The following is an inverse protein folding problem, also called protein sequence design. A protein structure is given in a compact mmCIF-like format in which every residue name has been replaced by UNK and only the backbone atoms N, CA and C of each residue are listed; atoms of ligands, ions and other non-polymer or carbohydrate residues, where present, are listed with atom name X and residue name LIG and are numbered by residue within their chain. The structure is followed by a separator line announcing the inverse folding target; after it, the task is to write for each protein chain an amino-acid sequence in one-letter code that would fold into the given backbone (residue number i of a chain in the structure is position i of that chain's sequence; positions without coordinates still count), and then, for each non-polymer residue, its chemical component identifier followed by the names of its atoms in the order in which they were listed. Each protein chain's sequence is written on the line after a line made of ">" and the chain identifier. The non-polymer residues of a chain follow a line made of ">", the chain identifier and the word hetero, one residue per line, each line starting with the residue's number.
data_IF_817261001908
#
_entry.id   IF_817261001908
#
_cell.length_a   1.000
_cell.length_b   1.000
_cell.length_c   1.000
_cell.angle_alpha   90.00
_cell.angle_beta   90.00
_cell.angle_gamma   90.00
#
_symmetry.space_group_name_H-M   'P 1'
#
loop_
_entity.id
_entity.type
_entity.pdbx_description
1 polymer ?
#
# COMPACT_ATOMS: atom_id res chain seq x y z
N UNK A 1 19.48 -1.80 5.10
CA UNK A 1 18.50 -1.00 5.99
C UNK A 1 17.41 -2.10 4.62
N UNK A 2 16.17 -2.24 5.42
CA UNK A 2 15.17 -3.22 4.55
C UNK A 2 14.88 -1.82 3.69
N UNK A 3 15.28 -2.74 2.16
CA UNK A 3 14.44 -1.50 1.22
C UNK A 3 12.91 -1.43 1.70
N UNK A 4 12.23 -0.07 2.10
CA UNK A 4 10.91 -0.23 2.18
C UNK A 4 10.61 0.37 1.22
N UNK A 5 9.15 -0.69 0.34
CA UNK A 5 8.32 -0.53 -0.93
C UNK A 5 8.01 1.01 -1.33
N UNK A 6 7.54 1.88 -0.69
CA UNK A 6 6.91 3.17 -0.93
C UNK A 6 8.37 3.98 -0.84
N UNK A 7 9.67 3.58 -0.12
CA UNK A 7 10.90 4.92 -0.31
C UNK A 7 11.03 4.47 -1.61
N UNK A 8 11.19 2.83 -2.33
CA UNK A 8 11.47 2.54 -3.70
C UNK A 8 10.44 3.59 -4.55
N UNK A 9 9.27 3.58 -4.68
CA UNK A 9 8.47 3.86 -5.67
C UNK A 9 8.36 5.65 -5.40
N UNK A 10 8.83 5.88 -4.12
CA UNK A 10 8.63 7.62 -4.27
C UNK A 10 10.44 8.06 -4.51
N UNK A 11 11.69 7.43 -4.47
CA UNK A 11 12.77 7.73 -4.69
C UNK A 11 13.29 8.32 -3.89
N UNK A 12 13.29 7.94 -2.46
CA UNK A 12 13.93 8.77 -1.27
C UNK A 12 14.28 9.51 -1.29
N UNK A 13 14.41 10.59 -0.55
CA UNK A 13 15.22 11.93 -0.27
C UNK A 13 15.21 11.67 1.45
N UNK A 14 16.09 12.30 1.89
CA UNK A 14 16.59 12.79 3.40
C UNK A 14 15.78 13.15 3.96
N UNK A 15 14.84 14.18 3.44
CA UNK A 15 13.58 15.44 4.16
C UNK A 15 12.52 14.22 3.81
N UNK A 16 12.15 13.77 2.36
CA UNK A 16 11.38 12.76 2.96
C UNK A 16 11.12 11.34 3.98
N UNK A 17 12.71 10.62 3.95
CA UNK A 17 12.87 9.59 5.21
C UNK A 17 12.43 10.39 6.40
N UNK A 18 12.88 11.68 6.60
CA UNK A 18 12.98 12.05 8.07
C UNK A 18 11.19 12.40 8.02
N UNK A 19 10.76 12.73 7.12
CA UNK A 19 9.47 13.03 7.82
C UNK A 19 8.79 11.55 7.87
N UNK A 20 9.05 11.04 7.13
CA UNK A 20 8.06 9.59 7.20
C UNK A 20 8.61 8.41 8.41
N UNK A 21 9.43 8.91 9.04
CA UNK A 21 10.23 8.92 10.52
C UNK A 21 9.62 8.81 11.21
N UNK A 22 8.94 10.01 11.39
CA UNK A 22 7.81 10.35 12.29
C UNK A 22 6.74 9.95 12.54
N UNK A 23 6.25 8.56 11.55
CA UNK A 23 5.05 7.92 11.65
C UNK A 23 5.88 6.60 11.75
N UNK A 24 6.38 6.02 12.56
CA UNK A 24 7.08 4.31 12.19
C UNK A 24 6.35 3.30 12.01
N UNK A 25 4.91 3.25 12.87
CA UNK A 25 4.44 2.56 12.76
C UNK A 25 3.83 2.59 11.24
N UNK A 26 3.13 3.33 10.95
CA UNK A 26 2.64 3.50 9.42
C UNK A 26 3.64 2.82 8.61
N UNK A 27 5.02 3.39 8.44
CA UNK A 27 5.99 3.32 7.63
C UNK A 27 5.96 1.10 7.74
N UNK A 28 5.76 0.65 9.14
CA UNK A 28 6.14 -0.78 9.53
C UNK A 28 5.07 -1.48 9.00
N UNK A 29 3.84 -1.13 9.30
CA UNK A 29 2.52 -1.76 8.75
C UNK A 29 2.22 -2.01 6.97
N UNK A 30 2.86 -1.01 6.74
CA UNK A 30 2.65 -0.40 5.09
C UNK A 30 3.60 -1.90 4.52
N UNK A 31 4.82 -1.66 4.59
CA UNK A 31 5.61 -2.65 4.50
C UNK A 31 5.04 -4.24 5.17
N UNK A 32 4.45 -4.55 6.15
CA UNK A 32 4.47 -5.67 6.36
C UNK A 32 2.61 -6.12 5.48
N UNK A 33 1.82 -5.16 4.81
CA UNK A 33 0.47 -5.28 4.39
C UNK A 33 1.30 -6.17 2.92
N UNK A 34 2.30 -5.14 2.39
CA UNK A 34 3.12 -5.25 0.94
C UNK A 34 3.70 -6.90 0.52
N UNK A 35 4.37 -6.96 2.29
CA UNK A 35 4.87 -8.41 2.42
C UNK A 35 3.90 -9.70 2.66
N UNK A 36 2.74 -9.23 3.13
CA UNK A 36 1.61 -10.34 3.36
C UNK A 36 1.20 -11.21 1.79
N UNK A 37 0.98 -9.34 1.10
CA UNK A 37 0.45 -9.88 -0.25
C UNK A 37 1.27 -10.18 -1.01
N UNK A 38 2.41 -9.63 -1.29
CA UNK A 38 3.57 -10.49 -2.13
C UNK A 38 4.78 -11.22 -1.69
N UNK A 39 4.94 -11.82 -0.68
CA UNK A 39 5.69 -12.39 0.04
C UNK A 39 4.49 -13.77 0.80
N UNK A 40 3.66 -14.29 0.69
CA UNK A 40 2.44 -14.78 1.11
C UNK A 40 3.26 -16.11 2.26
N UNK A 41 2.92 -16.37 2.72
CA UNK A 41 3.27 -17.99 3.88
C UNK A 41 2.80 -19.25 2.76
N UNK A 42 1.31 -18.95 1.95
CA UNK A 42 1.19 -19.50 1.06
C UNK A 42 0.78 -19.39 -0.08
N UNK A 43 0.67 -19.66 -1.19
CA UNK A 43 0.02 -19.31 -2.28
C UNK A 43 -1.07 -20.29 -3.24
N UNK A 44 -1.47 -20.98 -2.05
CA UNK A 44 -2.64 -21.95 -2.26
C UNK A 44 -3.36 -21.22 -2.95
N UNK A 45 -4.56 -20.26 -2.64
CA UNK A 45 -6.02 -19.87 -3.16
C UNK A 45 -5.89 -18.43 -4.45
N UNK A 46 -4.37 -17.77 -4.13
CA UNK A 46 -3.97 -16.87 -5.35
C UNK A 46 -2.43 -16.94 -5.45
N UNK A 47 -2.02 -17.53 -6.23
CA UNK A 47 -0.63 -17.77 -6.69
C UNK A 47 0.14 -16.34 -6.99
N UNK A 48 1.28 -16.54 -7.10
CA UNK A 48 2.24 -15.01 -7.09
C UNK A 48 2.07 -14.45 -7.98
N UNK A 49 1.74 -15.22 -9.69
CA UNK A 49 1.70 -14.77 -10.70
C UNK A 49 0.53 -14.09 -10.89
N UNK A 50 -0.44 -14.39 -10.51
CA UNK A 50 -1.92 -14.06 -10.06
C UNK A 50 -2.19 -12.98 -10.06
N UNK A 51 -1.10 -12.76 -8.78
CA UNK A 51 -1.04 -11.22 -7.49
C UNK A 51 -0.69 -10.70 -8.72
N UNK A 52 1.01 -10.95 -9.23
CA UNK A 52 1.50 -9.36 -9.90
C UNK A 52 0.82 -9.26 -11.46
N UNK A 53 0.10 -9.94 -11.96
CA UNK A 53 -0.16 -9.77 -13.08
C UNK A 53 -2.01 -8.92 -12.76
N UNK A 54 -2.83 -9.12 -11.49
CA UNK A 54 -3.47 -8.04 -10.70
C UNK A 54 -3.21 -7.28 -10.72
N UNK A 55 -2.18 -7.10 -9.84
CA UNK A 55 -1.45 -6.44 -9.52
C UNK A 55 -1.03 -4.64 -10.60
N UNK A 56 -0.36 -5.20 -11.64
CA UNK A 56 -0.51 -4.42 -12.89
C UNK A 56 -1.59 -3.76 -13.30
N UNK A 57 -2.60 -4.62 -14.03
CA UNK A 57 -3.52 -4.28 -14.32
C UNK A 57 -4.27 -3.04 -13.41
N UNK A 58 -4.22 -3.22 -11.64
CA UNK A 58 -5.08 -2.44 -10.79
C UNK A 58 -4.27 -1.33 -11.04
N UNK A 59 -2.73 -1.12 -10.88
CA UNK A 59 -2.10 -0.18 -10.64
C UNK A 59 -1.90 1.09 -12.21
N UNK A 60 -2.45 -0.08 -13.37
CA UNK A 60 -2.11 0.62 -14.47
C UNK A 60 -3.30 1.71 -14.90
N UNK A 61 -4.56 0.91 -14.52
CA UNK A 61 -5.89 1.83 -14.42
C UNK A 61 -5.89 3.28 -13.82
N UNK A 62 -5.02 3.73 -12.90
CA UNK A 62 -4.68 5.00 -12.71
C UNK A 62 -3.75 5.80 -13.45
N UNK A 63 -3.36 5.32 -14.83
CA UNK A 63 -2.74 6.01 -15.83
C UNK A 63 -1.25 5.62 -16.17
N UNK A 64 -0.68 5.92 -17.13
CA UNK A 64 0.47 5.47 -17.46
C UNK A 64 1.61 5.98 -17.01
N UNK A 65 1.58 7.61 -16.25
CA UNK A 65 2.67 8.32 -15.82
C UNK A 65 2.42 8.19 -14.31
N UNK A 66 2.00 6.80 -13.66
CA UNK A 66 2.08 6.65 -12.63
C UNK A 66 3.61 5.12 -11.94
N UNK A 67 4.80 5.43 -11.36
CA UNK A 67 5.89 4.69 -10.93
C UNK A 67 5.09 3.81 -9.83
N UNK A 68 3.87 3.65 -9.52
CA UNK A 68 3.70 2.18 -9.27
C UNK A 68 3.26 1.48 -9.87
N UNK A 69 2.57 2.07 -11.31
CA UNK A 69 2.36 0.99 -12.14
C UNK A 69 3.36 0.64 -12.97
N UNK A 70 4.41 1.35 -13.37
CA UNK A 70 5.59 0.91 -13.57
C UNK A 70 6.17 -0.39 -12.99
N UNK A 71 6.12 -0.10 -11.81
CA UNK A 71 6.76 -1.20 -10.66
C UNK A 71 5.76 -2.19 -10.73
N UNK A 72 4.96 -2.15 -10.55
CA UNK A 72 3.94 -3.37 -10.61
C UNK A 72 4.18 -4.49 -12.34
N UNK A 73 4.11 -3.53 -13.10
CA UNK A 73 4.17 -3.73 -14.86
C UNK A 73 5.23 -4.71 -14.93
N UNK A 74 6.29 -4.16 -13.87
CA UNK A 74 7.50 -4.48 -14.12
C UNK A 74 7.87 -6.23 -13.63
N UNK A 75 7.26 -6.32 -12.28
CA UNK A 75 7.18 -7.75 -11.46
C UNK A 75 6.10 -8.48 -12.37
N UNK A 76 4.84 -8.25 -12.92
CA UNK A 76 4.32 -9.17 -13.86
C UNK A 76 5.38 -9.36 -15.13
N UNK A 77 5.62 -8.97 -15.78
CA UNK A 77 6.82 -9.16 -16.58
C UNK A 77 7.61 -10.14 -16.23
N UNK A 78 8.43 -9.67 -15.36
CA UNK A 78 9.70 -11.01 -14.60
C UNK A 78 8.85 -12.13 -14.56
N UNK A 79 7.93 -11.93 -13.88
CA UNK A 79 7.12 -13.55 -13.60
C UNK A 79 6.49 -14.19 -14.71
N UNK A 80 5.88 -13.43 -15.52
CA UNK A 80 4.98 -13.98 -16.93
C UNK A 80 4.77 -12.88 -17.86
N UNK A 81 5.94 -13.08 -19.07
CA UNK A 81 6.35 -11.76 -19.98
C UNK A 81 4.70 -11.74 -20.78
N UNK A 82 4.23 -13.01 -21.46
CA UNK A 82 3.38 -13.29 -22.25
C UNK A 82 1.89 -12.53 -21.55
N UNK A 83 1.54 -13.23 -20.18
CA UNK A 83 0.17 -12.79 -20.05
C UNK A 83 0.89 -11.00 -19.54
N UNK A 84 1.33 -10.76 -18.90
CA UNK A 84 1.96 -9.32 -18.81
C UNK A 84 1.61 -8.34 -19.81
N UNK A 85 1.71 -8.59 -20.57
CA UNK A 85 1.99 -7.95 -21.98
C UNK A 85 0.63 -8.08 -22.50
N UNK A 86 -0.60 -9.44 -22.39
CA UNK A 86 -2.01 -9.06 -22.42
C UNK A 86 -2.34 -8.28 -21.29
N UNK A 87 -2.24 -8.11 -20.28
CA UNK A 87 -3.06 -7.57 -19.01
C UNK A 87 -2.71 -5.95 -19.34
N UNK A 88 -1.09 -5.51 -19.80
CA UNK A 88 -1.02 -3.99 -20.13
C UNK A 88 -2.00 -3.88 -21.32
N UNK A 89 -2.11 -4.56 -22.08
CA UNK A 89 -3.15 -3.98 -23.46
C UNK A 89 -4.92 -3.83 -23.12
N UNK A 90 -5.01 -5.27 -21.75
CA UNK A 90 -6.24 -5.10 -21.47
C UNK A 90 -6.37 -3.70 -20.67
N UNK A 91 -5.63 -3.38 -19.41
CA UNK A 91 -5.43 -1.99 -18.80
C UNK A 91 -5.67 -0.97 -19.18
N UNK A 92 -4.92 -0.70 -20.88
CA UNK A 92 -5.13 0.64 -21.61
C UNK A 92 -6.30 0.63 -22.06
N UNK A 93 -7.10 -0.51 -23.12
CA UNK A 93 -8.46 -0.39 -23.29
C UNK A 93 -9.56 -0.41 -22.51
N UNK A 94 -9.64 -0.92 -21.06
CA UNK A 94 -10.57 -0.52 -19.55
C UNK A 94 -9.74 0.82 -18.89
N UNK A 95 -8.87 1.77 -19.78
CA UNK A 95 -8.64 2.89 -18.50
C UNK A 95 -10.06 4.38 -18.81
N UNK A 96 -10.42 4.54 -17.58
CA UNK A 96 -11.59 5.46 -17.68
C UNK A 96 -11.27 6.16 -16.54
N UNK A 97 -12.33 7.20 -16.47
CA UNK A 97 -11.95 7.96 -14.97
C UNK A 97 -13.77 8.29 -14.58
N UNK A 98 -13.60 7.06 -13.26
CA UNK A 98 -14.55 7.23 -12.68
C UNK A 98 -14.48 8.14 -11.39
N UNK A 99 -15.12 7.98 -9.86
CA UNK A 99 -15.89 7.10 -9.77
C UNK A 99 -17.26 6.56 -10.45
N UNK A 100 -18.16 5.49 -10.28
CA UNK A 100 -18.93 5.36 -10.93
C UNK A 100 -20.12 4.99 -10.02
N UNK A 101 -21.22 4.54 -10.02
CA UNK A 101 -21.59 4.47 -8.58
C UNK A 101 -23.16 4.85 -8.95
N UNK A 102 -24.25 4.47 -8.57
CA UNK A 102 -25.89 4.84 -8.07
C UNK A 102 -25.51 5.17 -6.37
N UNK A 103 -26.18 6.20 -6.09
CA UNK A 103 -26.54 6.30 -4.67
C UNK A 103 -27.97 5.95 -4.62
N UNK A 104 -28.52 5.22 -3.27
CA UNK A 104 -29.92 5.14 -2.72
C UNK A 104 -30.21 5.78 -1.72
N UNK A 105 -29.22 6.49 -1.18
CA UNK A 105 -29.62 7.62 -0.55
C UNK A 105 -30.42 9.04 -0.66
N UNK A 106 -31.57 9.19 -0.49
CA UNK A 106 -32.44 10.01 -0.75
C UNK A 106 -31.55 11.76 -0.84
N UNK A 107 -31.94 12.46 -1.86
CA UNK A 107 -30.62 13.80 -2.19
C UNK A 107 -29.64 13.53 -2.97
N UNK A 108 -29.31 12.37 -2.95
CA UNK A 108 -27.87 11.86 -3.91
C UNK A 108 -27.99 11.07 -4.98
N UNK A 109 -29.31 10.85 -5.56
CA UNK A 109 -29.51 10.30 -6.98
C UNK A 109 -28.97 11.12 -8.16
N UNK A 110 -28.83 12.26 -8.01
CA UNK A 110 -27.75 12.95 -8.88
C UNK A 110 -26.13 13.20 -9.17
N UNK A 111 -26.08 12.44 -7.81
CA UNK A 111 -24.44 12.38 -7.45
C UNK A 111 -24.13 11.46 -8.72
N UNK A 112 -25.29 10.31 -8.63
CA UNK A 112 -24.81 9.37 -9.71
C UNK A 112 -24.41 9.11 -10.81
N UNK A 113 -23.12 8.79 -11.02
CA UNK A 113 -22.22 8.49 -12.53
C UNK A 113 -22.23 7.34 -12.98
N UNK A 114 -23.09 7.17 -13.70
CA UNK A 114 -23.03 5.98 -14.97
C UNK A 114 -21.45 5.91 -15.41
N UNK A 115 -20.85 4.46 -15.77
CA UNK A 115 -20.17 3.94 -17.15
C UNK A 115 -20.22 2.65 -17.35
N UNK A 116 -19.33 2.46 -18.16
CA UNK A 116 -18.92 1.27 -18.92
C UNK A 116 -18.57 0.30 -17.48
N UNK A 117 -18.96 -1.10 -18.28
CA UNK A 117 -18.40 -2.10 -17.28
C UNK A 117 -17.54 -3.00 -18.19
N UNK A 118 -16.43 -3.14 -17.55
CA UNK A 118 -15.35 -3.81 -18.03
C UNK A 118 -15.98 -4.96 -18.45
N UNK A 119 -15.41 -5.72 -19.79
CA UNK A 119 -15.55 -7.07 -20.05
C UNK A 119 -14.38 -7.35 -20.48
N UNK A 120 -13.35 -8.58 -20.10
CA UNK A 120 -12.23 -8.77 -20.92
C UNK A 120 -12.56 -9.04 -21.87
N UNK A 121 -11.75 -8.85 -22.97
CA UNK A 121 -11.84 -9.25 -24.17
C UNK A 121 -11.63 -10.87 -25.09
N UNK A 122 -12.31 -11.61 -25.76
CA UNK A 122 -12.72 -12.70 -25.74
C UNK A 122 -10.93 -13.37 -26.29
N UNK A 123 -10.34 -13.00 -26.79
CA UNK A 123 -8.89 -13.29 -26.95
C UNK A 123 -7.92 -13.80 -25.65
N UNK A 124 -8.03 -12.01 -25.45
CA UNK A 124 -7.61 -11.77 -24.02
C UNK A 124 -8.23 -13.23 -22.64
N UNK A 125 -9.28 -13.16 -22.89
CA UNK A 125 -9.86 -14.41 -21.65
C UNK A 125 -9.38 -15.67 -22.10
N UNK A 126 -8.85 -15.68 -23.43
CA UNK A 126 -8.83 -17.39 -23.79
C UNK A 126 -7.19 -17.55 -23.24
N UNK A 127 -6.30 -16.58 -23.76
CA UNK A 127 -4.92 -16.29 -23.57
C UNK A 127 -4.64 -16.35 -22.10
N UNK A 128 -5.36 -15.86 -20.82
CA UNK A 128 -5.47 -15.24 -19.92
C UNK A 128 -6.20 -16.53 -18.68
N UNK A 129 -6.99 -17.61 -19.55
CA UNK A 129 -7.72 -17.77 -18.92
C UNK A 129 -8.77 -17.71 -18.21
N UNK A 130 -10.11 -17.94 -17.86
CA UNK A 130 -11.48 -17.58 -17.19
C UNK A 130 -10.96 -17.20 -15.75
N UNK A 131 -10.43 -17.63 -14.95
CA UNK A 131 -9.92 -17.45 -13.59
C UNK A 131 -9.66 -15.92 -13.48
N UNK A 132 -8.48 -15.57 -14.49
CA UNK A 132 -7.87 -14.34 -14.08
C UNK A 132 -8.44 -13.33 -14.88
N UNK A 133 -9.25 -13.64 -15.92
CA UNK A 133 -9.94 -13.02 -16.57
C UNK A 133 -11.24 -12.35 -15.72
N UNK A 134 -11.88 -12.97 -15.00
CA UNK A 134 -12.81 -12.85 -14.16
C UNK A 134 -12.64 -12.17 -12.64
N UNK A 135 -10.82 -12.50 -12.52
CA UNK A 135 -10.06 -10.98 -11.52
C UNK A 135 -10.30 -10.01 -12.35
N UNK A 136 -9.44 -9.38 -13.17
CA UNK A 136 -9.69 -8.18 -14.09
C UNK A 136 -10.57 -7.91 -13.61
N UNK A 137 -11.67 -8.52 -14.47
CA UNK A 137 -13.69 -7.95 -14.65
C UNK A 137 -13.52 -7.50 -12.75
N UNK A 138 -13.50 -8.23 -11.85
CA UNK A 138 -13.89 -7.76 -10.80
C UNK A 138 -12.69 -7.02 -10.08
N UNK A 139 -11.26 -6.49 -10.74
CA UNK A 139 -10.69 -5.06 -10.14
C UNK A 139 -11.24 -4.31 -10.68
N UNK A 140 -11.27 -4.23 -11.39
CA UNK A 140 -11.80 -2.71 -12.56
C UNK A 140 -13.25 -2.78 -11.78
N UNK A 141 -14.25 -3.41 -11.59
CA UNK A 141 -15.41 -3.16 -10.48
C UNK A 141 -14.96 -2.08 -9.29
N UNK A 142 -14.24 -2.81 -8.36
CA UNK A 142 -13.10 -2.26 -7.10
C UNK A 142 -12.46 -0.78 -7.45
N UNK A 143 -12.09 -0.78 -8.31
CA UNK A 143 -11.26 0.73 -8.75
C UNK A 143 -11.92 1.40 -9.35
N UNK A 144 -13.00 1.17 -10.11
CA UNK A 144 -14.14 2.93 -10.51
C UNK A 144 -15.26 2.31 -10.06
N UNK A 145 -15.85 0.75 -9.37
CA UNK A 145 -17.39 1.15 -9.05
C UNK A 145 -17.71 0.60 -7.76
N UNK A 146 -16.69 0.81 -6.80
CA UNK A 146 -16.83 -0.16 -5.83
C UNK A 146 -17.93 -0.52 -4.59
N UNK A 147 -19.07 1.08 -5.27
CA UNK A 147 -20.27 0.95 -4.35
C UNK A 147 -21.37 -0.14 -5.26
N UNK A 148 -21.07 -0.42 -6.13
CA UNK A 148 -22.08 -1.53 -7.40
C UNK A 148 -21.66 -3.28 -6.85
N UNK A 149 -20.55 -3.41 -6.10
CA UNK A 149 -19.99 -4.69 -5.89
C UNK A 149 -21.22 -5.04 -5.31
N UNK A 150 -21.46 -6.49 -5.79
CA UNK A 150 -22.59 -7.47 -5.59
C UNK A 150 -22.60 -8.61 -4.94
N UNK A 151 -23.48 -9.82 -4.38
CA UNK A 151 -23.39 -11.00 -4.12
C UNK A 151 -23.31 -11.47 -6.02
N UNK A 152 -23.55 -11.07 -6.82
CA UNK A 152 -23.85 -11.46 -8.01
C UNK A 152 -22.35 -11.46 -8.67
N UNK A 153 -21.45 -10.66 -8.18
CA UNK A 153 -20.08 -10.48 -8.74
C UNK A 153 -19.49 -11.35 -8.27
N UNK A 154 -19.47 -11.40 -6.95
CA UNK A 154 -18.96 -12.66 -5.83
C UNK A 154 -19.07 -13.95 -6.60
N UNK A 155 -20.28 -14.19 -7.06
CA UNK A 155 -20.81 -15.82 -7.62
C UNK A 155 -19.83 -15.47 -8.93
N UNK A 156 -19.63 -15.04 -9.82
CA UNK A 156 -18.95 -15.07 -11.53
C UNK A 156 -17.02 -15.25 -10.68
N UNK A 157 -17.08 -14.59 -9.84
CA UNK A 157 -15.68 -15.05 -9.75
C UNK A 157 -15.53 -16.68 -8.83
N UNK A 158 -16.80 -17.00 -8.27
CA UNK A 158 -16.82 -18.37 -7.44
C UNK A 158 -16.42 -19.41 -8.56
N UNK A 159 -17.90 -19.00 -9.81
CA UNK A 159 -18.21 -20.02 -11.42
C UNK A 159 -16.71 -20.07 -11.92
N UNK A 160 -15.36 -18.98 -12.26
CA UNK A 160 -14.45 -18.97 -12.37
C UNK A 160 -13.37 -19.34 -11.41
N UNK A 161 -13.76 -20.15 -10.56
CA UNK A 161 -13.14 -21.13 -9.94
C UNK A 161 -12.64 -20.58 -8.60
N UNK A 162 -12.64 -19.48 -8.18
CA UNK A 162 -12.19 -18.39 -7.10
C UNK A 162 -12.65 -19.35 -5.82
N UNK A 163 -12.10 -19.58 -4.80
CA UNK A 163 -11.97 -19.56 -3.07
C UNK A 163 -12.56 -18.47 -2.55
N UNK A 164 -13.05 -18.67 -1.49
CA UNK A 164 -13.53 -17.63 -0.63
C UNK A 164 -12.04 -16.77 -0.38
N UNK A 165 -11.49 -17.66 -0.01
CA UNK A 165 -10.35 -16.78 0.70
C UNK A 165 -9.65 -16.33 -0.92
N UNK A 166 -9.62 -16.91 -1.96
CA UNK A 166 -8.47 -16.27 -2.34
C UNK A 166 -9.37 -14.59 -3.17
N UNK A 167 -11.03 -14.73 -3.12
CA UNK A 167 -12.09 -13.31 -3.13
C UNK A 167 -11.24 -12.53 -2.30
N UNK A 168 -11.56 -13.03 -0.95
CA UNK A 168 -10.94 -12.15 0.04
C UNK A 168 -9.32 -11.64 0.15
N UNK A 169 -8.60 -12.23 -0.48
CA UNK A 169 -7.10 -11.75 -0.81
C UNK A 169 -6.89 -10.88 -2.11
N UNK A 170 -7.98 -11.21 -2.95
CA UNK A 170 -8.11 -10.45 -4.50
C UNK A 170 -8.69 -9.02 -3.85
N UNK A 171 -9.66 -8.92 -3.17
CA UNK A 171 -10.21 -7.45 -2.51
C UNK A 171 -9.27 -6.57 -1.43
N UNK A 172 -8.75 -7.97 -0.89
CA UNK A 172 -7.58 -6.94 -0.23
C UNK A 172 -6.24 -6.58 -1.01
N UNK A 173 -5.95 -7.07 -1.98
CA UNK A 173 -4.93 -6.76 -2.72
C UNK A 173 -5.29 -5.27 -3.52
N UNK A 174 -6.49 -5.56 -4.39
CA UNK A 174 -6.67 -4.35 -4.74
C UNK A 174 -7.06 -2.92 -3.79
N UNK A 175 -7.16 -3.14 -3.10
CA UNK A 175 -7.85 -2.32 -1.69
C UNK A 175 -6.38 -1.60 -1.30
N UNK A 176 -5.53 -2.62 -1.08
CA UNK A 176 -4.17 -2.12 -0.55
C UNK A 176 -3.22 -1.63 -1.90
N UNK A 177 -2.96 -1.84 -2.89
CA UNK A 177 -2.89 -0.97 -4.19
C UNK A 177 -3.22 0.56 -4.84
N UNK A 178 -4.71 0.65 -4.09
CA UNK A 178 -5.28 1.60 -4.23
C UNK A 178 -4.82 3.04 -2.90
N UNK A 179 -4.94 1.98 -1.76
CA UNK A 179 -3.95 2.81 -0.76
C UNK A 179 -2.67 3.13 -1.27
N UNK A 180 -1.65 2.30 -1.54
CA UNK A 180 -0.32 2.61 -1.92
C UNK A 180 -0.13 3.64 -2.82
N UNK A 181 -0.94 3.39 -3.95
CA UNK A 181 -0.88 4.59 -4.77
C UNK A 181 -1.34 6.01 -4.82
N UNK A 182 -2.07 6.15 -3.60
CA UNK A 182 -2.50 7.22 -3.36
C UNK A 182 -1.14 7.86 -2.04
N UNK A 183 -0.24 7.05 -1.18
CA UNK A 183 0.45 7.51 -0.61
C UNK A 183 1.51 7.94 -1.28
N UNK A 184 1.59 7.08 -2.49
CA UNK A 184 2.99 7.41 -3.00
C UNK A 184 2.59 8.67 -3.94
N UNK A 185 1.70 9.05 -4.13
CA UNK A 185 1.17 10.25 -5.51
C UNK A 185 1.27 11.80 -3.64
N UNK A 186 0.64 11.54 -2.97
CA UNK A 186 0.59 12.34 -1.36
C UNK A 186 1.82 12.92 -1.43
N UNK A 187 3.15 11.68 -1.24
CA UNK A 187 4.43 11.94 -0.88
C UNK A 187 5.48 12.36 -2.32
N UNK A 188 4.98 12.02 -3.39
CA UNK A 188 5.13 12.92 -4.46
C UNK A 188 5.13 14.43 -4.72
N UNK A 189 4.25 15.00 -4.41
CA UNK A 189 3.51 15.52 -4.30
C UNK A 189 4.06 16.82 -3.64
N UNK A 190 4.25 16.20 -1.89
CA UNK A 190 5.12 16.93 -1.06
C UNK A 190 6.33 17.20 -1.64
N UNK A 191 7.25 16.22 -2.10
CA UNK A 191 8.65 16.44 -2.47
C UNK A 191 8.62 17.61 -3.76
N UNK A 192 7.96 17.84 -4.92
CA UNK A 192 7.80 18.33 -5.83
C UNK A 192 7.48 19.80 -5.10
N UNK A 193 6.83 19.95 -4.00
CA UNK A 193 6.55 21.20 -3.34
C UNK A 193 7.81 21.50 -2.44
N UNK A 194 8.57 20.97 -2.39
CA UNK A 194 9.87 21.82 -1.65
C UNK A 194 10.29 21.17 -0.46
N UNK A 195 9.81 20.09 -0.01
CA UNK A 195 10.10 19.48 1.35
C UNK A 195 11.65 19.81 1.65
N UNK A 196 11.86 20.77 3.24
CA UNK A 196 13.15 20.98 3.72
C UNK A 196 12.94 19.88 4.49
N UNK A 197 14.45 19.46 4.93
CA UNK A 197 14.44 19.17 6.14
C UNK A 197 14.50 20.14 7.13
N UNK A 198 13.51 20.33 8.19
CA UNK A 198 13.80 20.46 9.90
C UNK A 198 14.52 20.18 10.58
N UNK A 199 16.17 21.11 10.47
CA UNK A 199 17.41 20.43 11.12
C UNK A 199 17.12 19.96 12.56
N UNK A 200 16.76 19.19 13.18
CA UNK A 200 16.52 18.81 14.61
C UNK A 200 17.79 19.70 15.28
N UNK A 201 16.94 20.00 16.19
CA UNK A 201 17.62 21.30 17.10
C UNK A 201 18.29 19.95 17.78
N UNK A 202 19.66 20.26 17.41
CA UNK A 202 20.30 19.30 18.64
C UNK A 202 20.88 19.95 19.74
N UNK A 203 19.49 19.49 21.02
CA UNK A 203 19.48 20.44 22.06
C UNK A 203 20.87 19.93 22.45
N UNK A 204 22.13 20.42 22.49
CA UNK A 204 23.44 20.47 22.94
C UNK A 204 23.13 20.73 24.38
N UNK A 205 22.42 20.10 25.31
CA UNK A 205 22.86 20.43 26.82
C UNK A 205 23.96 20.47 26.79
N UNK A 206 25.36 21.44 27.12
CA UNK A 206 26.66 20.71 27.08
C UNK A 206 26.20 21.63 29.03
N UNK A 207 25.80 20.66 29.57
CA UNK A 207 26.05 21.08 31.24
C UNK A 207 27.25 20.45 31.66
N UNK A 208 28.52 21.85 30.97
CA UNK A 208 29.93 21.91 31.65
C UNK A 208 29.68 23.07 32.59
N UNK A 209 29.33 22.61 34.16
CA UNK A 209 29.58 22.80 35.54
C UNK A 209 30.73 22.33 36.03
N UNK A 210 31.82 22.85 35.50
CA UNK A 210 33.25 22.82 36.14
C UNK A 210 33.02 23.61 37.76
N UNK A 211 32.74 22.94 38.79
CA UNK A 211 33.86 23.93 40.04
C UNK A 211 33.99 22.69 41.05
N UNK A 212 35.65 23.22 40.91
CA UNK A 212 36.56 22.39 41.66
C UNK A 212 36.71 23.27 42.80
N UNK A 213 36.30 23.11 43.80
CA UNK A 213 37.04 23.37 45.44
C UNK A 213 37.15 22.72 46.73
N UNK A 214 37.95 22.92 47.20
CA UNK A 214 38.71 21.72 47.71
C UNK A 214 38.28 21.99 49.67
N UNK A 215 38.36 21.22 50.10
CA UNK A 215 38.89 21.45 51.46
C UNK A 215 37.76 21.15 52.73
N UNK A 216 38.75 19.97 53.50
CA UNK A 216 38.24 19.80 54.61
C UNK A 216 37.40 19.67 56.11
N UNK A 217 36.95 18.40 56.31
CA UNK A 217 37.36 18.20 58.29
C UNK A 217 36.00 19.02 58.85
N UNK A 218 34.81 17.99 59.82
CA UNK A 218 34.59 17.84 60.56
C UNK A 218 33.89 17.08 60.99
N UNK A 219 33.86 15.36 61.47
CA UNK A 219 33.73 14.85 62.69
C UNK A 219 32.37 15.32 63.65
N UNK A 220 31.13 14.39 63.61
CA UNK A 220 30.76 13.80 64.75
C UNK A 220 29.78 12.32 64.64
N UNK A 221 30.26 11.57 65.43
CA UNK A 221 29.65 10.25 65.75
C UNK A 221 28.36 10.24 66.36
N UNK A 222 27.45 10.01 66.51
CA UNK A 222 26.35 9.16 67.29
C UNK A 222 25.57 7.92 67.19
N UNK A 223 26.42 6.46 67.74
CA UNK A 223 25.66 5.31 67.61
C UNK A 223 25.27 5.32 68.93
N UNK A 224 23.81 4.59 68.83
CA UNK A 224 23.58 4.16 69.64
C UNK A 224 22.25 3.55 69.56
N UNK A 225 22.05 1.75 69.43
CA UNK A 225 21.15 0.54 69.60
C UNK A 225 21.29 0.20 71.05
N UNK A 226 20.46 0.23 71.29
CA UNK A 226 19.92 -1.15 72.61
C UNK A 226 19.16 -1.15 72.70
N UNK A 227 18.50 -2.47 73.01
CA UNK A 227 18.01 -3.30 73.84
C UNK A 227 16.79 -4.33 73.09
N UNK A 228 16.67 -5.72 73.16
CA UNK A 228 16.70 -6.56 73.10
C UNK A 228 15.10 -6.91 74.26
N UNK A 229 14.37 -7.80 73.45
CA UNK A 229 13.25 -8.70 74.52
C UNK A 229 12.57 -9.46 72.79
#
# INVERSE_FOLDING_TARGET
>A
MTADIVDQLTGVTPELDALRRRRPVTREQLQASFDALFHPVSAEHVSLAERALIAAFATALAGADDRTAEFYAGRAREIDPERAAIVAREAEAAATTGPFGAYTERGLEAESTDGARYVPDEAASAALGERLAAALAHTHLLVFRPREASGADLGRLHDAGWSTDGIVTLSQLVSFLAFQQRVVTGLRVLQDAGLTATATDTDTDTDTDTDTATDTDTDTATDTAEEAA
#
